data_IF_587435738803
#
_entry.id   IF_587435738803
#
_cell.length_a   1.000
_cell.length_b   1.000
_cell.length_c   1.000
_cell.angle_alpha   90.00
_cell.angle_beta   90.00
_cell.angle_gamma   90.00
#
_symmetry.space_group_name_H-M   'P 1'
#
loop_
_entity.id
_entity.type
_entity.pdbx_description
1 polymer ?
#
# COMPACT_ATOMS: atom_id res chain seq x y z
N UNK A 1 -5.71 70.53 -38.31
CA UNK A 1 -4.79 69.47 -38.88
C UNK A 1 -6.17 68.83 -39.09
N UNK A 2 -5.95 67.80 -40.26
CA UNK A 2 -7.46 67.10 -40.91
C UNK A 2 -6.50 66.12 -40.37
N UNK A 3 -7.50 64.76 -40.77
CA UNK A 3 -7.54 63.42 -41.14
C UNK A 3 -7.41 62.16 -39.76
N UNK A 4 -8.24 61.72 -39.72
CA UNK A 4 -9.12 60.56 -40.48
C UNK A 4 -9.00 59.56 -40.74
N UNK A 5 -9.13 58.11 -39.87
CA UNK A 5 -9.36 57.03 -40.18
C UNK A 5 -8.38 56.12 -41.34
N UNK A 6 -8.48 54.52 -40.66
CA UNK A 6 -8.83 53.60 -41.51
C UNK A 6 -8.64 52.17 -40.63
N UNK A 7 -9.23 51.34 -40.95
CA UNK A 7 -10.06 50.15 -39.87
C UNK A 7 -9.39 48.87 -40.70
N UNK A 8 -8.83 47.83 -40.28
CA UNK A 8 -8.90 46.64 -40.21
C UNK A 8 -8.43 45.82 -39.24
N UNK A 9 -8.88 44.61 -38.99
CA UNK A 9 -9.99 43.41 -39.87
C UNK A 9 -9.86 42.44 -38.58
N UNK A 10 -11.07 42.14 -37.93
CA UNK A 10 -11.53 41.00 -37.63
C UNK A 10 -11.69 39.63 -38.23
N UNK A 11 -10.82 38.42 -37.44
CA UNK A 11 -11.44 37.28 -37.89
C UNK A 11 -10.84 36.69 -36.47
N UNK A 12 -11.72 36.84 -35.42
CA UNK A 12 -11.53 35.52 -34.16
C UNK A 12 -11.83 33.95 -34.96
N UNK A 13 -11.22 32.89 -34.90
CA UNK A 13 -10.88 31.61 -34.61
C UNK A 13 -10.97 31.12 -33.48
N UNK A 14 -12.44 30.36 -33.25
CA UNK A 14 -12.40 29.55 -31.80
C UNK A 14 -11.30 28.60 -31.79
N UNK A 15 -11.49 28.30 -30.30
CA UNK A 15 -10.11 27.11 -30.04
C UNK A 15 -10.98 25.90 -30.34
N UNK A 16 -10.63 24.67 -31.01
CA UNK A 16 -10.65 23.33 -31.32
C UNK A 16 -10.48 22.95 -29.83
N UNK A 17 -12.20 22.44 -29.21
CA UNK A 17 -11.54 20.90 -28.22
C UNK A 17 -11.34 20.32 -28.45
N UNK A 18 -9.99 19.76 -27.97
CA UNK A 18 -9.16 18.58 -28.50
C UNK A 18 -9.92 17.54 -27.00
N UNK A 19 -10.78 16.34 -27.50
CA UNK A 19 -11.16 15.66 -26.92
C UNK A 19 -10.00 14.71 -26.52
N UNK A 20 -9.21 14.74 -25.18
CA UNK A 20 -8.83 13.58 -24.53
C UNK A 20 -8.99 12.32 -24.69
N UNK A 21 -8.47 11.65 -26.17
CA UNK A 21 -9.34 9.87 -25.99
C UNK A 21 -7.97 9.24 -24.84
N UNK A 22 -9.19 9.06 -23.81
CA UNK A 22 -8.46 7.79 -22.88
C UNK A 22 -7.81 6.54 -23.62
N UNK A 23 -6.76 6.43 -23.56
CA UNK A 23 -6.19 5.47 -23.84
C UNK A 23 -6.58 4.20 -22.76
N UNK A 24 -7.43 3.58 -23.53
CA UNK A 24 -7.39 1.86 -22.86
C UNK A 24 -6.64 0.78 -23.78
N UNK A 25 -5.86 0.40 -22.82
CA UNK A 25 -5.45 -0.59 -23.16
C UNK A 25 -5.43 -1.96 -22.85
N UNK A 26 -6.56 -2.83 -23.63
CA UNK A 26 -6.88 -3.97 -23.55
C UNK A 26 -5.70 -5.10 -24.61
N UNK A 27 -4.89 -5.88 -23.64
CA UNK A 27 -4.24 -7.09 -24.16
C UNK A 27 -5.04 -8.11 -23.23
N UNK A 28 -5.16 -8.98 -24.72
CA UNK A 28 -5.49 -10.67 -24.29
C UNK A 28 -4.54 -11.57 -24.69
N UNK A 29 -4.12 -12.40 -23.20
CA UNK A 29 -3.22 -13.21 -23.61
C UNK A 29 -3.55 -14.87 -22.99
N UNK A 30 -3.66 -15.89 -24.27
CA UNK A 30 -3.42 -17.05 -23.84
C UNK A 30 -2.34 -18.05 -23.35
N UNK A 31 -2.69 -18.94 -22.32
CA UNK A 31 -1.68 -19.39 -21.16
C UNK A 31 -2.16 -20.98 -21.11
N UNK A 32 -0.77 -21.72 -21.99
CA UNK A 32 -0.89 -23.55 -22.24
C UNK A 32 -0.38 -23.47 -20.95
N UNK A 33 -1.18 -25.05 -20.45
CA UNK A 33 -0.75 -25.68 -19.30
C UNK A 33 0.81 -26.46 -19.54
N UNK A 34 1.47 -26.48 -18.14
CA UNK A 34 2.55 -27.60 -17.66
C UNK A 34 2.35 -27.71 -16.41
N UNK A 35 1.80 -29.03 -16.18
CA UNK A 35 2.45 -29.53 -14.72
C UNK A 35 3.56 -29.70 -14.61
N UNK A 36 3.87 -30.48 -13.25
CA UNK A 36 4.84 -30.87 -12.49
C UNK A 36 4.96 -31.14 -11.16
N UNK A 37 4.57 -32.03 -10.40
CA UNK A 37 4.56 -33.22 -9.52
C UNK A 37 6.00 -33.03 -8.95
N UNK A 38 6.88 -33.13 -7.72
CA UNK A 38 6.06 -32.88 -6.41
C UNK A 38 7.06 -33.79 -5.40
N UNK A 39 7.06 -34.29 -4.01
CA UNK A 39 7.88 -34.66 -3.04
C UNK A 39 9.16 -34.16 -1.46
N UNK A 40 7.79 -34.39 -0.79
CA UNK A 40 8.56 -33.98 0.27
C UNK A 40 9.95 -34.73 0.74
N UNK A 41 10.79 -34.56 1.91
CA UNK A 41 11.45 -35.29 2.86
C UNK A 41 11.07 -35.10 4.03
N UNK A 42 11.55 -36.35 4.94
CA UNK A 42 11.15 -36.15 6.33
C UNK A 42 12.02 -36.69 6.51
N UNK A 43 12.42 -36.30 8.58
CA UNK A 43 13.26 -37.06 9.76
C UNK A 43 12.76 -35.90 10.85
N UNK A 44 12.19 -36.42 11.91
CA UNK A 44 12.68 -37.63 13.16
C UNK A 44 13.70 -37.18 13.78
N UNK A 45 13.75 -37.64 15.02
CA UNK A 45 12.88 -37.59 16.29
C UNK A 45 14.14 -37.68 17.14
N UNK A 46 13.93 -36.94 18.26
CA UNK A 46 14.52 -37.47 19.65
C UNK A 46 14.95 -36.88 20.85
N UNK A 47 14.14 -36.50 21.88
CA UNK A 47 14.00 -37.26 22.88
C UNK A 47 14.67 -36.78 24.59
N UNK A 48 13.72 -36.29 25.79
CA UNK A 48 13.96 -35.93 26.87
C UNK A 48 14.82 -36.98 27.60
N UNK A 49 15.84 -35.84 28.49
CA UNK A 49 16.30 -36.61 29.76
C UNK A 49 15.84 -35.48 31.10
N UNK A 50 14.94 -35.97 31.95
CA UNK A 50 14.29 -35.35 33.48
C UNK A 50 15.41 -35.26 34.58
N UNK A 51 15.72 -34.69 35.01
CA UNK A 51 15.86 -34.56 37.20
C UNK A 51 15.68 -36.15 37.68
N UNK A 52 16.66 -35.56 38.40
CA UNK A 52 16.80 -36.40 39.78
C UNK A 52 17.87 -35.21 40.76
N UNK A 53 17.90 -34.58 41.64
CA UNK A 53 17.07 -35.42 42.96
C UNK A 53 18.39 -35.28 44.28
N UNK A 54 18.59 -34.88 45.46
CA UNK A 54 18.65 -35.18 46.86
C UNK A 54 18.69 -33.79 47.33
N UNK A 55 18.02 -34.29 49.00
CA UNK A 55 18.18 -33.50 50.03
C UNK A 55 19.04 -33.37 51.17
N UNK A 56 19.69 -32.44 51.84
CA UNK A 56 19.82 -32.78 53.32
C UNK A 56 20.27 -30.84 53.97
N UNK A 57 19.19 -31.43 55.01
CA UNK A 57 19.38 -30.31 56.76
C UNK A 57 19.82 -30.93 57.53
N UNK A 58 19.86 -30.42 58.85
CA UNK A 58 19.99 -29.03 59.54
C UNK A 58 20.71 -28.75 60.15
N UNK A 59 20.28 -26.93 60.94
CA UNK A 59 21.26 -26.56 61.95
C UNK A 59 20.55 -25.42 62.38
N UNK A 60 19.97 -25.34 63.58
CA UNK A 60 19.06 -25.13 64.28
C UNK A 60 19.78 -23.62 65.16
N UNK A 61 19.46 -21.88 65.15
CA UNK A 61 19.95 -21.23 65.96
C UNK A 61 19.28 -19.86 65.95
N UNK A 62 18.15 -19.14 66.80
CA UNK A 62 17.09 -18.52 67.05
C UNK A 62 17.17 -17.92 68.25
N UNK A 63 17.09 -16.47 68.46
CA UNK A 63 17.04 -15.12 68.02
C UNK A 63 18.71 -14.16 68.33
N UNK A 64 18.31 -13.22 67.47
CA UNK A 64 18.98 -11.88 67.82
C UNK A 64 18.02 -10.62 67.21
N UNK A 65 17.46 -9.78 67.93
CA UNK A 65 16.65 -8.56 67.26
C UNK A 65 17.30 -7.64 66.97
N UNK A 66 17.03 -7.64 65.63
CA UNK A 66 17.11 -6.04 64.37
C UNK A 66 16.53 -5.86 64.09
N UNK A 67 16.19 -4.43 64.11
CA UNK A 67 14.93 -4.01 63.17
C UNK A 67 15.39 -3.84 61.86
N UNK A 68 14.50 -4.14 60.68
CA UNK A 68 15.23 -3.95 59.39
C UNK A 68 14.97 -2.99 58.95
N UNK A 69 16.04 -2.42 57.80
CA UNK A 69 15.90 -1.00 57.20
C UNK A 69 15.50 -1.34 55.94
N UNK A 70 14.41 -0.37 55.80
CA UNK A 70 13.15 -0.52 54.58
C UNK A 70 13.84 -1.29 53.13
N UNK A 71 13.41 -1.88 52.98
CA UNK A 71 13.16 -2.61 51.63
C UNK A 71 13.35 -1.56 50.30
N UNK A 72 14.44 -1.98 49.60
CA UNK A 72 14.28 -0.65 48.22
C UNK A 72 13.30 -1.55 47.69
N UNK A 73 12.76 -0.60 46.88
CA UNK A 73 11.02 -0.47 46.00
C UNK A 73 11.96 -1.52 45.05
N UNK A 74 11.44 -2.15 44.36
CA UNK A 74 12.16 -3.21 42.93
C UNK A 74 12.04 -1.88 42.09
N UNK A 75 13.80 -1.93 41.33
CA UNK A 75 13.23 -1.18 40.39
C UNK A 75 12.05 -1.74 39.87
N UNK A 76 10.97 -0.59 39.21
CA UNK A 76 10.14 -0.73 38.33
C UNK A 76 10.66 -1.87 37.08
N UNK A 77 9.16 -2.96 36.68
CA UNK A 77 10.00 -3.84 36.00
C UNK A 77 9.91 -2.94 34.36
N UNK A 78 10.55 -3.15 33.60
CA UNK A 78 10.91 -2.45 32.00
C UNK A 78 9.45 -2.48 31.56
N UNK A 79 9.07 -1.51 31.59
CA UNK A 79 7.42 -1.35 30.59
C UNK A 79 8.06 -2.01 29.29
N UNK A 80 7.29 -2.98 29.11
CA UNK A 80 7.62 -3.63 27.51
C UNK A 80 7.23 -2.63 26.59
N UNK A 81 8.92 -2.46 26.09
CA UNK A 81 8.70 -1.37 24.99
C UNK A 81 7.32 -1.81 23.71
N UNK A 82 6.35 -1.33 23.86
CA UNK A 82 4.86 -1.52 23.17
C UNK A 82 5.70 -1.22 21.69
N UNK A 83 5.58 -2.20 20.81
CA UNK A 83 6.13 -2.15 19.46
C UNK A 83 5.72 -0.65 18.86
N UNK A 84 6.59 -0.41 17.82
CA UNK A 84 5.69 1.55 17.13
C UNK A 84 4.35 1.62 16.80
N UNK A 85 3.73 0.39 16.36
CA UNK A 85 2.64 0.45 16.10
C UNK A 85 1.55 -0.74 16.64
N UNK A 86 1.72 -0.80 17.77
CA UNK A 86 0.58 -1.26 18.85
C UNK A 86 -0.26 -0.62 18.76
N UNK A 87 -1.55 -1.68 18.66
CA UNK A 87 -2.83 -0.93 18.10
C UNK A 87 -3.60 -0.04 16.92
N UNK A 88 -2.68 -0.14 16.06
CA UNK A 88 -2.75 0.82 14.73
C UNK A 88 -3.20 -0.98 13.42
N UNK A 89 -4.47 -0.29 13.02
CA UNK A 89 -4.26 -0.99 11.91
C UNK A 89 -4.63 -0.52 10.58
N UNK A 90 -4.15 -1.52 9.81
CA UNK A 90 -3.36 -0.95 8.48
C UNK A 90 -4.29 -1.96 7.04
N UNK A 91 -4.81 -1.42 6.45
CA UNK A 91 -5.29 -2.16 5.34
C UNK A 91 -4.16 -1.65 4.22
N UNK A 92 -3.78 -2.88 3.16
CA UNK A 92 -3.33 -3.04 2.23
C UNK A 92 -4.17 -3.90 1.46
N UNK A 93 -4.06 -2.95 0.15
CA UNK A 93 -4.84 -3.55 -1.21
C UNK A 93 -3.51 -3.95 -1.95
N UNK A 94 -3.07 -5.26 -2.48
CA UNK A 94 -2.91 -5.45 -3.45
C UNK A 94 -3.52 -5.04 -5.14
N UNK A 95 -3.26 -4.64 -5.41
CA UNK A 95 -3.90 -4.14 -7.19
C UNK A 95 -3.96 -5.09 -7.56
N UNK A 96 -5.07 -5.37 -8.54
CA UNK A 96 -5.54 -6.91 -9.62
C UNK A 96 -5.78 -8.06 -8.80
N UNK A 97 -5.83 -9.01 -9.58
CA UNK A 97 -5.84 -10.53 -8.97
C UNK A 97 -5.15 -11.04 -10.06
N UNK A 98 -4.97 -12.21 -9.76
CA UNK A 98 -4.00 -13.35 -10.42
C UNK A 98 -4.64 -13.74 -11.76
N UNK A 99 -6.34 -14.31 -11.19
CA UNK A 99 -6.99 -15.01 -11.87
C UNK A 99 -7.81 -13.94 -12.27
N UNK A 100 -7.90 -12.79 -12.78
CA UNK A 100 -8.92 -11.76 -13.21
C UNK A 100 -8.72 -11.79 -14.95
N UNK A 101 -7.76 -12.53 -15.84
CA UNK A 101 -7.58 -12.30 -16.57
C UNK A 101 -8.64 -13.81 -17.51
N UNK A 102 -9.17 -14.91 -16.62
CA UNK A 102 -9.74 -15.56 -16.72
C UNK A 102 -11.72 -15.62 -16.89
N UNK A 103 -11.74 -13.83 -16.11
CA UNK A 103 -13.16 -13.83 -15.85
C UNK A 103 -13.26 -12.42 -16.15
N UNK A 104 -13.77 -12.02 -17.17
CA UNK A 104 -13.35 -10.91 -17.65
C UNK A 104 -14.51 -10.34 -17.59
N UNK A 105 -15.52 -11.07 -18.08
CA UNK A 105 -17.22 -10.90 -17.87
C UNK A 105 -17.75 -10.19 -16.60
N UNK A 106 -17.14 -10.73 -15.33
CA UNK A 106 -16.98 -10.44 -13.92
C UNK A 106 -16.57 -8.98 -13.24
N UNK A 107 -15.19 -9.19 -14.20
CA UNK A 107 -13.89 -8.11 -13.75
C UNK A 107 -14.86 -6.58 -14.55
N UNK A 108 -15.29 -6.54 -15.39
CA UNK A 108 -15.84 -6.04 -16.91
C UNK A 108 -17.41 -5.51 -16.15
N UNK A 109 -17.88 -5.68 -15.33
CA UNK A 109 -19.42 -5.47 -14.42
C UNK A 109 -19.44 -4.25 -14.21
N UNK A 110 -19.93 -2.83 -14.05
CA UNK A 110 -19.69 -1.54 -13.92
C UNK A 110 -20.32 -1.46 -12.00
N UNK A 111 -19.34 -1.11 -11.15
CA UNK A 111 -19.44 -0.96 -10.10
C UNK A 111 -19.29 0.90 -9.60
N UNK A 112 -20.70 1.11 -8.61
CA UNK A 112 -20.57 2.86 -8.43
C UNK A 112 -19.13 3.24 -7.39
N UNK A 113 -18.65 4.18 -8.14
CA UNK A 113 -17.25 4.44 -7.36
C UNK A 113 -17.40 5.41 -6.72
N UNK A 114 -18.77 6.19 -6.23
CA UNK A 114 -19.14 7.09 -5.81
C UNK A 114 -19.55 8.24 -6.69
N UNK A 115 -18.63 9.18 -7.34
CA UNK A 115 -19.04 10.28 -8.61
C UNK A 115 -18.53 9.25 -9.49
N UNK A 116 -19.88 8.30 -10.12
CA UNK A 116 -19.72 7.88 -11.25
C UNK A 116 -19.75 6.02 -10.98
N UNK A 117 -19.59 5.25 -12.52
CA UNK A 117 -19.34 4.02 -12.58
C UNK A 117 -17.80 3.54 -13.26
N UNK A 118 -17.11 2.54 -12.78
CA UNK A 118 -16.30 2.11 -13.58
C UNK A 118 -16.14 0.56 -13.35
N UNK A 119 -15.49 -0.53 -14.48
CA UNK A 119 -14.92 -1.84 -14.33
C UNK A 119 -15.00 -2.32 -12.79
N UNK A 120 -15.23 -3.35 -12.26
CA UNK A 120 -15.39 -3.82 -11.02
C UNK A 120 -13.76 -3.97 -10.51
N UNK A 121 -13.15 -4.16 -11.33
CA UNK A 121 -11.58 -4.39 -11.47
C UNK A 121 -10.88 -4.64 -13.32
N UNK A 122 -9.59 -4.73 -13.10
CA UNK A 122 -8.52 -4.95 -14.08
C UNK A 122 -8.07 -6.02 -14.48
N UNK A 123 -7.23 -6.75 -15.37
CA UNK A 123 -6.30 -7.62 -15.09
C UNK A 123 -4.80 -7.27 -14.52
N UNK A 124 -4.40 -5.78 -15.04
CA UNK A 124 -3.37 -4.97 -14.84
C UNK A 124 -3.25 -5.35 -15.98
N UNK A 125 -1.48 -4.76 -15.92
CA UNK A 125 -0.21 -4.19 -16.61
C UNK A 125 0.33 -5.72 -16.29
N UNK A 126 1.96 -5.52 -17.21
CA UNK A 126 2.87 -6.99 -17.17
C UNK A 126 4.45 -5.96 -17.73
N UNK A 127 5.19 -7.07 -17.25
CA UNK A 127 6.72 -6.78 -17.66
C UNK A 127 6.50 -7.20 -19.15
N UNK A 128 7.22 -6.80 -19.90
CA UNK A 128 7.75 -7.43 -21.75
C UNK A 128 8.16 -8.79 -21.35
N UNK A 129 8.34 -9.56 -20.45
CA UNK A 129 8.61 -11.08 -20.10
C UNK A 129 7.30 -11.64 -19.74
N UNK A 130 5.89 -10.72 -19.87
CA UNK A 130 5.11 -11.24 -18.95
C UNK A 130 4.97 -11.63 -17.56
N UNK A 131 6.04 -11.06 -16.24
CA UNK A 131 5.65 -10.90 -15.34
C UNK A 131 4.09 -9.94 -15.08
N UNK A 132 3.42 -10.43 -14.50
CA UNK A 132 2.13 -9.74 -14.37
C UNK A 132 2.05 -9.13 -13.25
N UNK A 133 1.51 -7.58 -12.70
CA UNK A 133 1.04 -6.91 -12.31
C UNK A 133 0.47 -7.23 -11.17
N UNK A 134 -0.15 -8.30 -11.19
CA UNK A 134 -1.06 -8.80 -9.62
C UNK A 134 -0.09 -9.58 -9.42
N UNK A 135 1.17 -10.24 -9.86
CA UNK A 135 1.94 -11.01 -9.44
C UNK A 135 2.93 -10.33 -8.33
N UNK A 136 3.53 -9.51 -8.90
CA UNK A 136 4.37 -8.07 -8.78
C UNK A 136 3.26 -7.38 -6.90
N UNK A 137 2.10 -7.30 -7.29
CA UNK A 137 1.65 -6.31 -6.25
C UNK A 137 1.22 -7.38 -4.79
N UNK A 138 0.64 -8.35 -5.35
CA UNK A 138 0.81 -9.38 -4.39
C UNK A 138 2.03 -10.08 -3.05
N UNK A 139 2.86 -10.29 -4.13
CA UNK A 139 4.07 -10.25 -3.36
C UNK A 139 4.67 -8.78 -2.59
N UNK A 140 4.51 -7.94 -2.88
CA UNK A 140 5.06 -6.91 -2.63
C UNK A 140 3.96 -6.90 -1.03
N UNK A 141 2.84 -6.45 -1.67
CA UNK A 141 1.79 -6.37 -0.51
C UNK A 141 2.16 -7.61 0.73
N UNK A 142 2.27 -8.69 0.35
CA UNK A 142 2.71 -10.06 1.56
C UNK A 142 3.70 -9.74 2.52
N UNK A 143 5.18 -8.70 1.82
CA UNK A 143 5.96 -8.57 2.27
C UNK A 143 5.98 -7.33 3.07
N UNK A 144 5.18 -6.23 2.56
CA UNK A 144 4.65 -4.99 3.60
C UNK A 144 4.15 -5.64 5.18
N UNK A 145 2.93 -6.50 4.94
CA UNK A 145 2.20 -7.08 5.71
C UNK A 145 3.03 -7.87 6.80
N UNK A 146 4.08 -8.51 6.77
CA UNK A 146 5.06 -9.09 7.42
C UNK A 146 5.91 -8.19 8.50
N UNK A 147 6.52 -7.21 7.88
CA UNK A 147 7.33 -6.18 8.18
C UNK A 147 5.97 -5.20 8.99
N UNK A 148 4.66 -5.24 8.65
CA UNK A 148 3.71 -4.22 9.76
C UNK A 148 3.67 -5.10 10.75
N UNK A 149 3.36 -6.44 10.89
CA UNK A 149 2.84 -7.53 12.03
C UNK A 149 4.06 -7.41 12.93
N UNK A 150 5.69 -7.71 12.32
CA UNK A 150 6.58 -7.41 12.96
C UNK A 150 6.85 -6.23 13.62
N UNK A 151 5.99 -4.82 13.27
CA UNK A 151 6.24 -3.68 13.91
C UNK A 151 4.67 -3.54 15.05
N UNK A 152 3.98 -4.44 15.44
CA UNK A 152 2.90 -4.27 15.72
C UNK A 152 1.32 -3.89 15.81
N UNK A 153 1.73 -3.92 14.71
CA UNK A 153 -0.05 -3.54 13.60
C UNK A 153 -1.03 -4.85 13.34
N UNK A 154 -2.22 -4.64 13.56
CA UNK A 154 -2.79 -5.71 12.63
C UNK A 154 -3.07 -5.06 11.45
N UNK A 155 -2.80 -6.25 10.45
CA UNK A 155 -2.60 -5.71 8.95
C UNK A 155 -4.14 -6.50 8.75
N UNK A 156 -5.16 -5.78 7.69
CA UNK A 156 -6.34 -6.15 6.69
C UNK A 156 -5.78 -6.51 5.11
N UNK A 157 -5.84 -7.31 4.38
CA UNK A 157 -5.49 -7.53 3.03
C UNK A 157 -6.94 -7.17 2.60
N UNK A 158 -6.63 -6.59 1.22
CA UNK A 158 -8.65 -7.05 0.43
C UNK A 158 -8.68 -8.05 -0.35
N UNK A 159 -7.34 -8.43 -0.60
CA UNK A 159 -6.73 -9.53 -1.12
C UNK A 159 -5.55 -10.88 -1.04
N UNK A 160 -5.99 -11.64 -1.11
CA UNK A 160 -4.75 -12.78 -0.80
C UNK A 160 -4.12 -13.48 -1.58
N UNK A 161 -4.95 -13.56 -3.05
CA UNK A 161 -4.80 -14.29 -4.27
C UNK A 161 -5.54 -15.29 -4.26
N UNK A 162 -6.76 -15.91 -3.08
CA UNK A 162 -7.65 -16.78 -2.83
C UNK A 162 -9.01 -16.54 -3.93
N UNK A 163 -9.31 -15.46 -4.28
CA UNK A 163 -10.39 -15.57 -4.91
C UNK A 163 -10.01 -15.78 -6.65
N UNK A 164 -11.40 -16.39 -7.21
CA UNK A 164 -11.35 -16.27 -8.72
C UNK A 164 -11.12 -15.11 -9.53
N UNK A 165 -11.91 -14.01 -9.08
CA UNK A 165 -11.23 -12.33 -9.12
C UNK A 165 -12.13 -11.78 -8.16
N UNK A 166 -11.31 -10.35 -8.59
CA UNK A 166 -12.21 -9.39 -7.54
C UNK A 166 -11.31 -9.56 -6.29
N UNK A 167 -11.43 -8.79 -5.15
CA UNK A 167 -12.70 -7.71 -5.04
C UNK A 167 -12.60 -7.12 -6.04
N UNK A 168 -14.11 -6.38 -6.24
CA UNK A 168 -14.39 -4.91 -6.79
C UNK A 168 -13.59 -3.69 -6.41
N UNK A 169 -13.33 -2.53 -7.04
CA UNK A 169 -12.36 -1.35 -6.49
C UNK A 169 -13.63 -0.86 -5.13
N UNK A 170 -15.14 -0.79 -5.35
CA UNK A 170 -15.76 -0.30 -4.52
C UNK A 170 -15.18 -0.92 -2.80
N UNK A 171 -15.64 -2.68 -3.67
CA UNK A 171 -15.00 -3.38 -2.18
C UNK A 171 -13.99 -3.50 -1.82
N UNK A 172 -12.85 -3.51 -2.60
CA UNK A 172 -11.63 -2.94 -1.88
C UNK A 172 -11.46 -1.42 -0.70
N UNK A 173 -11.91 -0.88 -1.51
CA UNK A 173 -12.41 0.93 -0.30
C UNK A 173 -13.33 0.15 0.84
N UNK A 174 -14.21 -0.99 0.89
CA UNK A 174 -14.97 -0.97 1.71
C UNK A 174 -14.30 -1.76 3.05
N UNK A 175 -13.66 -3.09 2.44
CA UNK A 175 -12.73 -3.44 3.03
C UNK A 175 -12.19 -2.60 4.41
N UNK A 176 -11.09 -1.73 3.81
CA UNK A 176 -10.73 -0.36 4.67
C UNK A 176 -11.57 0.27 5.51
N UNK A 177 -12.49 0.84 5.01
CA UNK A 177 -13.09 1.11 5.62
C UNK A 177 -14.02 0.90 7.13
N UNK A 178 -14.44 -0.48 6.54
CA UNK A 178 -15.02 -1.24 7.58
C UNK A 178 -13.73 -2.41 8.92
N UNK A 179 -12.79 -2.18 7.98
CA UNK A 179 -11.29 -2.20 9.05
C UNK A 179 -11.58 -1.37 10.19
N UNK A 180 -11.65 -0.14 10.04
CA UNK A 180 -11.29 0.89 10.86
C UNK A 180 -10.06 1.10 10.50
N UNK A 181 -9.46 1.37 9.50
CA UNK A 181 -7.62 1.41 9.35
C UNK A 181 -7.46 2.97 9.60
N UNK A 182 -6.02 2.95 10.12
CA UNK A 182 -5.81 4.02 10.78
C UNK A 182 -4.77 4.79 9.26
N UNK A 183 -4.52 3.63 8.51
CA UNK A 183 -3.81 4.27 6.86
C UNK A 183 -4.06 2.98 6.09
N UNK A 184 -4.38 3.46 5.02
CA UNK A 184 -4.59 2.22 3.33
C UNK A 184 -3.77 3.19 2.24
N UNK A 185 -3.39 1.54 1.97
CA UNK A 185 -2.00 1.62 0.75
C UNK A 185 -2.84 0.96 -0.30
N UNK A 186 -3.23 1.38 -1.62
CA UNK A 186 -2.74 0.56 -3.01
C UNK A 186 -1.48 0.21 -3.43
N UNK A 187 -1.43 -0.84 -3.71
CA UNK A 187 0.15 -1.22 -4.28
C UNK A 187 0.16 -1.55 -5.59
N UNK A 188 0.65 -1.03 -6.59
CA UNK A 188 0.53 -1.22 -8.05
C UNK A 188 1.95 -1.01 -8.53
N UNK A 189 1.88 -1.10 -10.09
CA UNK A 189 2.99 -1.10 -10.83
C UNK A 189 2.59 -0.36 -12.12
N UNK A 190 2.67 0.48 -12.64
CA UNK A 190 2.38 0.85 -13.74
C UNK A 190 2.60 0.53 -15.56
N UNK A 191 2.04 0.92 -16.30
CA UNK A 191 2.30 0.55 -17.59
C UNK A 191 2.14 1.88 -18.89
N UNK A 192 3.27 2.34 -18.99
CA UNK A 192 3.48 3.35 -19.33
C UNK A 192 4.39 3.47 -20.86
N UNK A 193 4.67 4.26 -21.74
CA UNK A 193 5.76 4.30 -22.80
C UNK A 193 6.83 3.85 -22.43
N UNK A 194 7.31 2.90 -23.06
CA UNK A 194 8.49 1.71 -22.99
C UNK A 194 9.95 2.77 -22.37
N UNK A 195 10.08 4.29 -23.03
CA UNK A 195 11.56 4.91 -22.61
C UNK A 195 10.71 5.46 -20.69
N UNK A 196 9.75 5.51 -20.16
CA UNK A 196 9.31 6.34 -19.43
C UNK A 196 9.47 5.69 -18.58
N UNK A 197 9.83 5.78 -16.98
CA UNK A 197 9.68 5.42 -15.90
C UNK A 197 9.89 6.12 -14.91
N UNK A 198 10.12 5.18 -13.39
CA UNK A 198 9.91 5.70 -11.95
C UNK A 198 8.92 5.23 -11.36
N UNK A 199 8.64 5.86 -10.10
CA UNK A 199 7.59 5.89 -9.32
C UNK A 199 6.63 7.01 -9.04
N UNK A 200 5.21 6.53 -8.56
CA UNK A 200 4.63 7.93 -8.16
C UNK A 200 3.34 7.08 -7.07
N UNK A 201 3.22 8.80 -6.11
CA UNK A 201 2.10 8.48 -5.22
C UNK A 201 1.14 9.20 -5.40
N UNK A 202 0.08 8.61 -5.76
CA UNK A 202 -1.50 9.05 -5.75
C UNK A 202 -2.14 9.49 -4.48
N UNK A 203 -2.87 10.84 -4.23
CA UNK A 203 -3.29 11.31 -3.02
C UNK A 203 -4.90 11.22 -3.42
N UNK A 204 -5.94 11.07 -2.76
CA UNK A 204 -7.48 11.82 -3.28
C UNK A 204 -7.19 13.15 -3.30
N UNK A 205 -7.77 14.08 -4.56
CA UNK A 205 -8.11 14.93 -3.99
C UNK A 205 -9.38 15.31 -3.14
N UNK A 206 -9.82 16.35 -2.71
CA UNK A 206 -10.88 16.64 -1.76
C UNK A 206 -11.82 17.10 -2.45
N UNK A 207 -12.98 16.07 -2.47
CA UNK A 207 -13.90 15.85 -3.32
C UNK A 207 -15.51 15.80 -2.51
N UNK A 208 -16.48 16.32 -2.60
CA UNK A 208 -17.96 16.32 -2.25
C UNK A 208 -18.72 15.69 -3.42
N UNK A 209 -19.00 14.70 -4.00
CA UNK A 209 -19.59 14.54 -5.33
C UNK A 209 -20.28 13.26 -5.13
N UNK A 210 -21.65 13.06 -5.68
CA UNK A 210 -22.24 11.98 -5.71
C UNK A 210 -22.00 11.53 -3.73
N UNK A 211 -21.99 9.93 -3.98
CA UNK A 211 -21.63 9.29 -3.27
C UNK A 211 -20.03 9.44 -2.68
N UNK A 212 -19.28 10.31 -2.92
CA UNK A 212 -17.68 10.49 -2.48
C UNK A 212 -17.80 11.29 -1.52
N UNK A 213 -17.00 11.64 -0.67
CA UNK A 213 -16.59 12.63 0.21
C UNK A 213 -14.85 12.46 1.21
N UNK A 214 -14.33 12.83 0.19
CA UNK A 214 -13.02 12.50 0.90
C UNK A 214 -12.37 13.94 1.71
N UNK A 215 -13.12 14.73 1.81
CA UNK A 215 -12.54 16.03 2.52
C UNK A 215 -12.11 16.04 3.47
N UNK A 216 -12.26 14.83 4.80
CA UNK A 216 -11.63 14.47 5.90
C UNK A 216 -10.72 13.68 5.71
N UNK A 217 -10.61 12.78 4.79
CA UNK A 217 -9.26 12.49 4.69
C UNK A 217 -8.04 12.72 3.94
N UNK A 218 -8.23 13.96 2.57
CA UNK A 218 -7.55 14.52 1.70
C UNK A 218 -6.33 14.79 2.34
N UNK A 219 -6.20 15.82 3.35
CA UNK A 219 -5.19 16.21 3.93
C UNK A 219 -4.44 15.00 4.71
N UNK A 220 -4.83 14.35 5.16
CA UNK A 220 -4.29 13.08 5.94
C UNK A 220 -3.56 12.12 4.87
N UNK A 221 -4.21 12.15 3.95
CA UNK A 221 -3.79 10.97 2.64
C UNK A 221 -2.59 11.76 1.61
N UNK A 222 -2.77 13.28 1.75
CA UNK A 222 -1.20 14.20 1.01
C UNK A 222 -0.30 13.69 2.13
N UNK A 223 -0.33 13.42 3.48
CA UNK A 223 0.64 13.53 4.49
C UNK A 223 1.42 12.22 4.34
N UNK A 224 0.18 11.10 4.08
CA UNK A 224 0.84 9.49 4.01
C UNK A 224 1.37 9.68 2.87
N UNK A 225 0.92 10.08 1.54
CA UNK A 225 1.32 10.08 0.38
C UNK A 225 3.21 10.57 0.17
N UNK A 226 3.10 11.81 1.28
CA UNK A 226 4.26 12.18 1.04
C UNK A 226 5.26 11.29 1.58
N UNK A 227 4.98 10.95 3.25
CA UNK A 227 5.49 10.13 3.65
C UNK A 227 6.47 8.82 2.89
N UNK A 228 5.28 8.31 2.20
CA UNK A 228 5.71 6.82 1.38
C UNK A 228 6.32 7.27 0.31
N UNK A 229 6.42 8.16 -0.43
CA UNK A 229 7.34 9.13 -2.00
C UNK A 229 8.76 9.00 -1.15
N UNK A 230 9.07 9.72 0.20
CA UNK A 230 10.61 9.41 0.33
C UNK A 230 10.71 8.48 0.87
N UNK A 231 10.48 7.32 2.08
CA UNK A 231 10.67 6.07 2.24
C UNK A 231 10.92 5.27 1.40
N UNK A 232 10.04 5.35 0.12
CA UNK A 232 10.39 4.31 -0.89
C UNK A 232 11.24 5.23 -1.84
N UNK A 233 11.86 6.31 -2.11
CA UNK A 233 12.86 6.52 -2.81
C UNK A 233 14.29 6.43 -2.08
N UNK A 234 14.04 6.26 -0.71
CA UNK A 234 15.13 6.25 -0.16
C UNK A 234 15.64 5.11 0.33
N UNK A 235 14.61 3.65 0.49
CA UNK A 235 14.79 2.47 0.48
C UNK A 235 15.26 1.57 -0.97
N UNK A 236 14.63 2.34 -2.16
CA UNK A 236 14.68 1.54 -3.51
C UNK A 236 15.42 1.75 -4.06
N UNK A 237 15.88 3.57 -4.45
CA UNK A 237 16.38 4.46 -4.92
C UNK A 237 16.16 5.04 -6.49
N UNK A 238 14.87 4.02 -6.49
CA UNK A 238 13.65 4.32 -7.86
C UNK A 238 13.56 5.95 -7.62
N UNK A 239 14.34 6.56 -8.67
CA UNK A 239 13.66 7.91 -9.50
C UNK A 239 12.11 7.67 -9.06
N UNK A 240 11.57 9.44 -9.17
CA UNK A 240 10.27 10.30 -9.35
C UNK A 240 10.10 9.85 -11.04
N UNK A 241 8.55 9.28 -11.23
CA UNK A 241 7.94 8.73 -12.55
C UNK A 241 8.50 10.05 -13.72
N UNK A 242 8.74 10.17 -14.63
CA UNK A 242 9.41 11.14 -15.66
C UNK A 242 8.53 11.83 -16.29
N UNK A 243 7.20 10.54 -16.54
CA UNK A 243 5.83 10.55 -17.35
C UNK A 243 4.51 11.29 -16.58
N UNK A 244 4.90 11.78 -15.29
CA UNK A 244 3.48 11.76 -14.45
C UNK A 244 3.65 12.71 -13.30
N UNK A 245 2.82 13.66 -12.91
CA UNK A 245 2.84 14.73 -11.63
C UNK A 245 4.26 15.67 -12.03
N UNK A 246 4.54 15.83 -13.02
CA UNK A 246 5.77 16.86 -13.65
C UNK A 246 7.18 16.75 -12.63
N UNK A 247 7.45 15.04 -12.84
CA UNK A 247 8.47 14.39 -12.29
C UNK A 247 8.29 14.59 -10.80
N UNK A 248 7.63 14.74 -9.75
CA UNK A 248 7.49 15.14 -8.54
C UNK A 248 7.11 13.69 -7.87
N UNK A 249 6.83 12.89 -8.30
CA UNK A 249 6.37 11.28 -7.86
C UNK A 249 5.41 11.68 -6.79
N UNK A 250 4.66 12.25 -7.10
CA UNK A 250 3.42 12.89 -6.20
C UNK A 250 2.56 13.73 -7.10
N UNK A 251 1.11 12.96 -6.92
CA UNK A 251 -0.07 13.26 -7.99
C UNK A 251 -1.14 13.06 -6.67
N UNK A 252 -2.29 14.45 -7.25
CA UNK A 252 -3.69 14.50 -6.44
C UNK A 252 -4.53 13.98 -7.22
N UNK A 253 -5.57 13.10 -7.64
CA UNK A 253 -6.53 12.79 -8.09
C UNK A 253 -7.73 13.04 -7.58
N UNK A 254 -8.93 12.75 -8.27
CA UNK A 254 -10.62 12.89 -7.72
C UNK A 254 -11.05 11.62 -8.85
N UNK A 255 -10.55 10.89 -9.72
CA UNK A 255 -10.67 9.94 -10.51
C UNK A 255 -11.15 8.26 -10.36
N UNK A 256 -9.99 7.94 -8.98
CA UNK A 256 -10.09 6.70 -8.69
C UNK A 256 -10.92 6.20 -7.75
N UNK A 257 -11.66 5.32 -8.48
CA UNK A 257 -12.10 4.84 -7.14
C UNK A 257 -12.42 4.10 -5.81
N UNK A 258 -11.23 3.54 -6.02
CA UNK A 258 -10.64 2.86 -4.68
C UNK A 258 -10.19 4.18 -3.52
N UNK A 259 -10.21 5.42 -3.79
CA UNK A 259 -9.48 6.38 -3.06
C UNK A 259 -10.97 7.12 -2.89
N UNK A 260 -11.71 7.38 -4.12
CA UNK A 260 -13.06 8.38 -3.70
C UNK A 260 -13.86 7.76 -2.40
N UNK A 261 -14.07 6.57 -2.58
CA UNK A 261 -14.87 5.71 -1.66
C UNK A 261 -14.22 5.22 -0.19
N UNK A 262 -12.96 5.52 -0.44
CA UNK A 262 -12.24 5.52 1.36
C UNK A 262 -12.60 6.67 2.15
N UNK A 263 -13.11 6.21 3.44
CA UNK A 263 -13.72 7.02 4.53
C UNK A 263 -11.93 6.83 5.63
N UNK A 264 -10.66 6.20 5.37
CA UNK A 264 -9.91 6.40 5.73
C UNK A 264 -8.83 7.14 5.05
N UNK A 265 -7.59 7.65 5.63
CA UNK A 265 -6.33 7.95 4.58
C UNK A 265 -6.11 6.90 4.03
N UNK A 266 -5.94 7.46 2.60
CA UNK A 266 -5.88 6.16 1.77
C UNK A 266 -4.84 6.65 0.15
N UNK A 267 -4.14 6.14 -0.25
CA UNK A 267 -3.36 6.29 -1.30
C UNK A 267 -3.14 5.28 -2.13
N UNK A 268 -2.57 5.44 -3.58
CA UNK A 268 -2.23 4.61 -4.15
C UNK A 268 -0.49 4.91 -4.54
N UNK A 269 0.32 4.14 -4.46
CA UNK A 269 1.59 3.72 -5.16
C UNK A 269 1.42 2.95 -6.46
N UNK A 270 2.53 3.70 -7.56
CA UNK A 270 2.64 3.19 -8.51
C UNK A 270 4.50 2.58 -8.53
N UNK A 271 4.61 2.02 -8.09
CA UNK A 271 6.05 1.52 -7.68
C UNK A 271 6.93 1.97 -9.18
N UNK A 272 6.84 1.65 -10.23
CA UNK A 272 7.78 1.88 -11.51
C UNK A 272 6.81 1.40 -12.56
N UNK A 273 7.12 1.79 -13.88
CA UNK A 273 6.96 1.29 -15.15
C UNK A 273 7.42 0.10 -15.53
N UNK A 274 6.20 -1.24 -15.63
CA UNK A 274 6.51 -2.32 -15.78
C UNK A 274 6.81 -2.89 -17.64
N UNK A 275 6.47 -1.63 -18.39
CA UNK A 275 7.10 -1.59 -19.61
C UNK A 275 8.19 -1.00 -19.99
N UNK A 276 8.95 0.17 -19.11
CA UNK A 276 10.60 -0.21 -18.82
C UNK A 276 11.04 -0.88 -18.50
N UNK A 277 12.28 -1.71 -19.12
CA UNK A 277 13.25 -2.20 -18.94
C UNK A 277 14.43 -2.21 -17.92
N UNK A 278 14.06 -1.21 -17.32
CA UNK A 278 15.09 -0.40 -16.55
C UNK A 278 14.37 -0.95 -15.07
N UNK A 279 12.61 -0.36 -14.90
CA UNK A 279 12.39 -0.77 -13.64
C UNK A 279 11.53 -2.19 -14.15
N UNK A 280 11.35 -2.95 -14.75
CA UNK A 280 11.27 -3.99 -15.02
C UNK A 280 12.39 -4.95 -14.65
N UNK A 281 13.44 -4.88 -14.62
CA UNK A 281 14.57 -5.22 -13.93
C UNK A 281 14.65 -5.55 -12.38
N UNK A 282 13.80 -4.19 -12.11
CA UNK A 282 13.98 -3.60 -10.13
C UNK A 282 12.80 -4.26 -10.19
N UNK A 283 11.27 -4.44 -10.35
CA UNK A 283 10.47 -5.04 -9.94
C UNK A 283 10.33 -6.78 -10.41
N UNK A 284 11.10 -7.66 -11.04
CA UNK A 284 11.07 -8.62 -11.36
C UNK A 284 12.31 -9.14 -10.21
N UNK A 285 13.37 -8.46 -9.74
CA UNK A 285 14.22 -8.42 -8.32
C UNK A 285 13.17 -8.85 -7.03
N UNK A 286 13.75 -9.92 -6.48
CA UNK A 286 13.24 -10.20 -5.33
C UNK A 286 13.89 -9.14 -4.49
N UNK A 287 15.11 -8.88 -4.19
CA UNK A 287 15.52 -7.88 -3.25
C UNK A 287 15.38 -6.82 -3.11
N UNK A 288 15.02 -6.13 -4.28
CA UNK A 288 14.74 -4.82 -4.73
C UNK A 288 13.09 -4.92 -4.81
N UNK A 289 12.15 -6.13 -4.71
CA UNK A 289 10.99 -5.99 -3.74
C UNK A 289 10.58 -6.01 -2.45
N UNK A 290 11.97 -6.87 -1.94
CA UNK A 290 11.60 -6.56 -0.12
C UNK A 290 12.62 -5.42 0.00
N UNK A 291 13.24 -4.37 -0.37
CA UNK A 291 13.40 -3.00 -0.31
C UNK A 291 12.02 -2.28 -0.65
N UNK A 292 11.14 -2.31 -1.54
CA UNK A 292 10.11 -1.32 -1.72
C UNK A 292 8.86 -1.88 -1.03
N UNK A 293 9.32 -3.14 -0.52
CA UNK A 293 8.45 -3.27 1.01
C UNK A 293 8.98 -2.41 1.75
N UNK A 294 10.02 -2.52 1.92
CA UNK A 294 10.74 -1.60 3.37
C UNK A 294 10.39 -0.48 3.62
N UNK A 295 10.48 0.02 2.41
CA UNK A 295 10.28 1.42 2.03
C UNK A 295 8.23 1.86 2.47
N UNK A 296 7.64 1.07 1.69
CA UNK A 296 6.11 1.21 1.98
C UNK A 296 6.11 1.32 3.83
N UNK A 297 6.65 0.09 4.18
CA UNK A 297 6.15 -0.41 5.58
C UNK A 297 6.75 0.95 6.38
N UNK A 298 8.35 1.69 6.26
CA UNK A 298 8.68 2.78 6.95
C UNK A 298 8.15 3.64 6.70
N UNK A 299 7.62 3.91 5.41
CA UNK A 299 6.64 5.24 5.35
C UNK A 299 5.49 5.24 5.79
N UNK A 300 4.55 4.15 5.98
CA UNK A 300 3.30 3.83 7.06
C UNK A 300 3.74 4.36 8.45
N UNK A 301 4.93 3.37 9.05
CA UNK A 301 5.22 3.27 10.30
C UNK A 301 5.64 5.07 10.59
N UNK A 302 6.41 5.59 9.62
CA UNK A 302 6.42 7.26 9.76
C UNK A 302 5.24 8.50 10.27
N UNK A 303 3.99 7.65 9.25
CA UNK A 303 2.98 8.37 9.24
C UNK A 303 2.10 8.29 10.64
N UNK A 304 2.28 7.06 10.82
CA UNK A 304 1.35 6.35 12.05
C UNK A 304 1.83 7.09 12.96
N UNK A 305 3.06 6.94 13.48
CA UNK A 305 3.84 7.85 14.47
C UNK A 305 3.08 9.17 15.12
N UNK A 306 3.86 9.98 13.56
CA UNK A 306 3.18 11.72 13.66
C UNK A 306 1.88 11.60 13.89
N UNK A 307 1.23 10.83 13.57
CA UNK A 307 -0.59 11.01 14.11
C UNK A 307 -0.87 10.46 15.76
N UNK A 308 0.05 9.92 15.85
CA UNK A 308 -0.75 9.57 17.47
C UNK A 308 -0.16 10.81 18.38
N UNK A 309 1.11 11.48 17.94
CA UNK A 309 1.66 12.57 18.79
C UNK A 309 0.81 13.58 18.45
N UNK A 310 -0.38 13.94 18.18
CA UNK A 310 -1.36 14.96 18.06
C UNK A 310 -2.02 14.48 19.07
N UNK A 311 -2.23 15.73 19.89
CA UNK A 311 -3.12 15.68 21.00
C UNK A 311 -4.55 15.41 20.41
N UNK A 312 -5.23 14.45 20.71
CA UNK A 312 -6.57 14.20 20.54
C UNK A 312 -7.68 15.62 20.51
N UNK A 313 -8.13 16.56 19.29
CA UNK A 313 -9.25 17.44 19.44
C UNK A 313 -10.29 16.55 19.96
N UNK A 314 -10.60 16.74 21.44
CA UNK A 314 -12.18 16.46 21.99
C UNK A 314 -13.22 17.41 21.00
N UNK A 315 -13.81 17.08 19.80
CA UNK A 315 -14.78 18.22 19.35
C UNK A 315 -16.07 17.20 20.45
#
# INVERSE_FOLDING_TARGET
MFSNESRGGDRRTPPRFASAAGAVCLLIGLAACGSGTGSAHTGSAGDRVSATGDTSAPGTVAPATSTPPGSPTPPGSPTAETLPLAGKVVALDPGHNPANYRHTAEINRQVNVGNGHKECDTTGTETNAGYAEASYTLDVSRRVRSLLIARGAKVVLTQNGDRPYGPCVDERARIGNEAHADAAVSIHADGAPAADYGFHVIAPQSLHEGGADTRAIAGPSLRLATSLRAHFAAATKEPFADYLGGGKGLMVRGDLGGLNMSTVPKVFIECGNMRNARDAKSLTNPAWRQDAARGIADGLTAFLESSSDSPGGKG
#
